data_IF_343577710070
#
_entry.id   IF_343577710070
#
_cell.length_a   1.000
_cell.length_b   1.000
_cell.length_c   1.000
_cell.angle_alpha   90.00
_cell.angle_beta   90.00
_cell.angle_gamma   90.00
#
_symmetry.space_group_name_H-M   'P 1'
#
loop_
_entity.id
_entity.type
_entity.pdbx_description
1 polymer ?
#
# COMPACT_ATOMS: atom_id res chain seq x y z
N UNK A 1 1.20 13.14 -2.99
CA UNK A 1 2.07 12.05 -3.13
C UNK A 1 1.79 10.99 -2.17
N UNK A 2 0.83 11.24 -1.42
CA UNK A 2 -0.21 10.18 -0.72
C UNK A 2 -0.40 9.24 -1.64
N UNK A 3 -0.19 7.74 -1.78
CA UNK A 3 -0.93 7.07 -2.85
C UNK A 3 -2.92 6.92 -2.20
N UNK A 4 -3.12 7.19 -1.25
CA UNK A 4 -4.60 7.04 -1.17
C UNK A 4 -5.31 8.50 -1.31
N UNK A 5 -4.60 9.73 -1.13
CA UNK A 5 -5.30 10.83 -1.76
C UNK A 5 -4.86 11.08 -3.07
N UNK A 6 -4.01 10.62 -3.40
CA UNK A 6 -3.64 11.63 -4.91
C UNK A 6 -4.81 10.45 -5.73
N UNK A 7 -5.34 11.39 -7.20
CA UNK A 7 -5.64 11.34 -8.15
C UNK A 7 -5.57 10.90 -9.59
N UNK A 8 -3.92 11.04 -9.62
CA UNK A 8 -3.21 11.19 -10.61
C UNK A 8 -2.02 10.12 -11.14
N UNK A 9 -2.09 9.54 -11.87
CA UNK A 9 -1.41 8.02 -12.34
C UNK A 9 -0.12 8.63 -12.57
N UNK A 10 0.47 9.76 -12.82
CA UNK A 10 1.46 9.98 -12.62
C UNK A 10 2.51 10.43 -11.55
N UNK A 11 1.35 10.59 -10.67
CA UNK A 11 1.80 10.86 -8.91
C UNK A 11 2.61 8.87 -8.62
N UNK A 12 1.40 8.37 -8.85
CA UNK A 12 1.19 6.81 -8.52
C UNK A 12 2.46 6.09 -9.00
N UNK A 13 3.13 6.35 -10.33
CA UNK A 13 4.17 5.84 -11.28
C UNK A 13 5.50 5.96 -9.99
N UNK A 14 5.28 7.45 -9.13
CA UNK A 14 6.51 7.66 -8.35
C UNK A 14 6.40 7.18 -6.58
N UNK A 15 5.02 6.97 -6.76
CA UNK A 15 4.80 6.39 -5.47
C UNK A 15 4.90 4.85 -5.20
N UNK A 16 4.77 4.32 -6.12
CA UNK A 16 5.34 2.78 -5.97
C UNK A 16 6.40 2.41 -5.81
N UNK A 17 7.10 2.99 -6.14
CA UNK A 17 8.88 3.23 -5.53
C UNK A 17 9.31 3.58 -3.83
N UNK A 18 8.04 4.25 -3.29
CA UNK A 18 8.09 4.49 -2.00
C UNK A 18 7.39 3.90 -1.07
N UNK A 19 5.92 3.72 -1.99
CA UNK A 19 4.72 2.53 -1.10
C UNK A 19 4.75 1.92 -1.70
N UNK A 20 5.25 0.04 -1.33
CA UNK A 20 5.31 -0.77 -2.37
C UNK A 20 3.65 -1.42 -2.01
N UNK A 21 2.69 -2.16 -2.99
CA UNK A 21 1.78 -3.19 -3.15
C UNK A 21 1.71 -3.97 -2.32
N UNK A 22 0.58 -4.90 -1.73
CA UNK A 22 0.67 -6.28 -1.64
C UNK A 22 1.58 -7.36 -2.73
N UNK A 23 0.88 -7.09 -3.94
CA UNK A 23 1.02 -7.68 -4.89
C UNK A 23 1.61 -7.09 -6.43
N UNK A 24 2.29 -7.02 -7.07
CA UNK A 24 2.70 -6.87 -8.14
C UNK A 24 1.84 -7.75 -9.56
N UNK A 25 1.31 -6.16 -10.43
CA UNK A 25 1.09 -7.13 -11.32
C UNK A 25 1.75 -6.45 -12.82
N UNK A 26 3.13 -7.00 -13.29
CA UNK A 26 3.95 -6.33 -13.96
C UNK A 26 3.13 -6.57 -15.62
N UNK A 27 2.51 -7.41 -16.17
CA UNK A 27 1.57 -7.41 -16.78
C UNK A 27 -0.06 -7.90 -16.47
N UNK A 28 -0.96 -7.25 -17.11
CA UNK A 28 -2.24 -7.50 -16.94
C UNK A 28 -2.63 -9.10 -16.76
N UNK A 29 -2.95 -9.57 -16.10
CA UNK A 29 -3.56 -10.89 -15.42
C UNK A 29 -2.14 -11.67 -15.10
N UNK A 30 -1.26 -10.68 -14.93
CA UNK A 30 0.02 -11.80 -14.32
C UNK A 30 0.44 -10.76 -12.80
N UNK A 31 0.31 -11.80 -11.74
CA UNK A 31 0.68 -11.37 -10.35
C UNK A 31 1.44 -12.43 -9.75
N UNK A 32 2.10 -11.10 -9.09
CA UNK A 32 3.23 -11.80 -8.24
C UNK A 32 3.86 -11.62 -6.80
N UNK A 33 4.47 -11.76 -6.31
CA UNK A 33 4.91 -11.52 -4.77
C UNK A 33 5.16 -9.64 -5.02
N UNK A 34 4.89 -8.71 -4.33
CA UNK A 34 5.15 -7.83 -3.66
C UNK A 34 5.63 -7.53 -2.02
N UNK A 35 5.00 -6.91 -1.32
CA UNK A 35 4.71 -6.90 0.47
C UNK A 35 4.50 -8.82 0.55
N UNK A 36 3.28 -9.14 -0.11
CA UNK A 36 3.09 -10.62 0.35
C UNK A 36 3.73 -11.68 -0.46
N UNK A 37 4.32 -13.02 0.27
CA UNK A 37 4.77 -13.84 -0.59
C UNK A 37 3.75 -14.39 -0.83
N UNK A 38 2.91 -14.85 -0.65
CA UNK A 38 1.55 -15.55 -1.51
C UNK A 38 0.44 -14.81 -0.97
N UNK A 39 -0.97 -15.31 -1.58
CA UNK A 39 -2.52 -15.32 -1.31
C UNK A 39 -3.19 -16.05 -1.68
N UNK A 40 -4.42 -16.32 -1.08
CA UNK A 40 -5.10 -16.90 -1.06
C UNK A 40 -6.50 -15.78 -1.49
N UNK A 41 -7.52 -16.19 -2.75
CA UNK A 41 -8.34 -15.59 -3.06
C UNK A 41 -9.78 -16.88 -2.11
N UNK A 42 -10.96 -16.68 -2.17
CA UNK A 42 -12.06 -17.28 -1.86
C UNK A 42 -12.99 -17.59 -2.87
N UNK A 43 -13.56 -19.07 -3.22
CA UNK A 43 -14.10 -19.06 -4.65
C UNK A 43 -15.31 -18.22 -4.85
N UNK A 44 -15.44 -17.51 -4.22
CA UNK A 44 -16.83 -16.03 -4.47
C UNK A 44 -15.98 -14.96 -4.38
N UNK A 45 -14.93 -14.79 -4.38
CA UNK A 45 -14.41 -13.27 -4.29
C UNK A 45 -14.30 -12.39 -3.58
N UNK A 46 -15.20 -13.10 -1.91
CA UNK A 46 -15.47 -12.31 -0.62
C UNK A 46 -14.53 -11.91 0.47
N UNK A 47 -13.40 -13.12 0.33
CA UNK A 47 -12.27 -12.88 1.06
C UNK A 47 -10.54 -13.15 0.17
N UNK A 48 -9.19 -12.31 0.46
CA UNK A 48 -8.57 -12.38 0.32
C UNK A 48 -7.57 -12.73 1.45
N UNK A 49 -6.61 -13.57 1.32
CA UNK A 49 -5.96 -13.94 2.49
C UNK A 49 -4.00 -13.64 2.16
N UNK A 50 -3.54 -12.89 2.72
CA UNK A 50 -2.14 -12.58 2.25
C UNK A 50 -1.57 -12.96 2.85
N UNK A 51 0.09 -13.81 2.89
CA UNK A 51 1.15 -14.12 4.03
C UNK A 51 2.43 -12.79 3.59
N UNK A 52 2.27 -12.47 4.48
CA UNK A 52 3.55 -11.16 4.35
C UNK A 52 4.73 -11.44 4.86
N UNK A 53 5.51 -10.65 3.40
CA UNK A 53 6.87 -10.87 3.83
C UNK A 53 7.63 -10.46 4.74
N UNK A 54 8.37 -11.41 5.70
CA UNK A 54 8.98 -11.22 7.27
C UNK A 54 10.18 -10.19 7.07
N UNK A 55 10.77 -9.44 8.10
CA UNK A 55 11.76 -8.51 8.29
C UNK A 55 11.17 -7.19 7.73
N UNK A 56 10.43 -7.06 6.68
CA UNK A 56 10.52 -5.53 5.81
C UNK A 56 10.48 -4.77 6.43
N UNK A 57 10.96 -3.40 6.51
CA UNK A 57 10.45 -2.04 7.03
C UNK A 57 10.03 -1.15 6.75
N UNK A 58 9.23 0.15 7.05
CA UNK A 58 8.88 1.47 6.48
C UNK A 58 10.31 1.87 7.01
N UNK A 59 10.19 2.86 6.34
CA UNK A 59 11.39 4.80 5.84
C UNK A 59 11.69 4.12 7.54
N UNK A 60 10.80 4.48 8.33
CA UNK A 60 10.69 5.58 9.36
C UNK A 60 11.55 4.10 10.43
N UNK A 61 11.75 2.86 9.68
CA UNK A 61 12.65 2.06 10.93
C UNK A 61 11.45 0.57 11.23
N UNK A 62 9.71 1.62 11.39
CA UNK A 62 8.71 -0.04 11.91
C UNK A 62 8.93 -0.96 11.21
N UNK A 63 8.40 -1.67 11.75
CA UNK A 63 8.17 -3.36 10.93
C UNK A 63 6.91 -3.32 10.07
N UNK A 64 6.70 -3.87 9.22
CA UNK A 64 5.90 -4.28 8.47
C UNK A 64 5.33 -5.50 8.88
N UNK A 65 3.59 -5.13 9.47
CA UNK A 65 2.73 -6.09 9.97
C UNK A 65 1.04 -5.73 9.47
N UNK A 66 0.50 -7.23 9.66
CA UNK A 66 -0.51 -7.24 9.25
C UNK A 66 -1.48 -5.94 10.03
N UNK A 67 -1.35 -5.21 10.92
CA UNK A 67 -1.45 -3.86 11.60
C UNK A 67 -1.62 -2.88 10.95
N UNK A 68 -0.49 -2.76 9.88
CA UNK A 68 0.19 -1.74 9.13
C UNK A 68 -1.23 -2.42 7.44
N UNK A 69 -1.32 -3.01 7.33
CA UNK A 69 -2.07 -3.56 6.36
C UNK A 69 -3.74 -3.14 6.29
N UNK A 70 -4.22 -3.87 7.51
CA UNK A 70 -5.49 -3.27 8.08
C UNK A 70 -5.17 -1.33 8.23
N UNK A 71 -4.52 -1.03 9.27
CA UNK A 71 -4.54 0.97 8.75
C UNK A 71 -4.70 1.45 7.95
N UNK A 72 -3.68 0.64 6.54
CA UNK A 72 -4.15 0.89 5.31
C UNK A 72 -5.38 0.90 4.74
N UNK A 73 -6.04 -0.16 4.70
CA UNK A 73 -6.80 -0.02 4.41
C UNK A 73 -8.31 0.32 4.65
N UNK A 74 -8.25 0.93 6.35
CA UNK A 74 -9.08 1.30 7.19
C UNK A 74 -9.22 2.36 7.01
N UNK A 75 -7.94 3.08 6.56
CA UNK A 75 -7.59 4.48 6.28
C UNK A 75 -8.17 4.38 4.76
N UNK A 76 -8.27 3.95 4.21
CA UNK A 76 -8.84 4.13 2.47
C UNK A 76 -10.56 4.79 2.90
N UNK A 77 -11.28 3.73 3.24
CA UNK A 77 -12.41 4.35 3.61
C UNK A 77 -12.77 4.69 4.77
N UNK A 78 -11.98 5.59 5.72
CA UNK A 78 -12.00 6.24 6.52
C UNK A 78 -12.41 8.00 5.63
N UNK A 79 -13.86 8.59 6.08
CA UNK A 79 -14.02 9.66 4.90
C UNK A 79 -13.09 10.89 5.18
N UNK A 80 -12.49 11.17 6.87
CA UNK A 80 -11.88 11.83 6.95
C UNK A 80 -10.25 11.98 5.92
N UNK A 81 -9.81 10.86 5.49
CA UNK A 81 -8.48 11.05 4.49
C UNK A 81 -9.05 11.41 3.22
N UNK A 82 -10.32 11.69 2.35
CA UNK A 82 -10.78 12.09 1.52
C UNK A 82 -9.93 11.65 0.31
N UNK A 83 -10.02 10.16 0.68
CA UNK A 83 -9.78 9.13 -0.63
C UNK A 83 -10.55 9.34 -1.82
N UNK A 84 -9.91 9.16 -2.99
CA UNK A 84 -10.84 9.79 -3.93
C UNK A 84 -10.43 7.80 -4.95
N UNK A 85 -9.54 8.25 -5.63
CA UNK A 85 -9.70 7.06 -6.78
C UNK A 85 -9.30 5.39 -6.02
N UNK A 86 -8.20 5.62 -4.78
CA UNK A 86 -8.09 4.10 -3.75
C UNK A 86 -9.33 4.04 -3.31
N UNK A 87 -9.88 5.07 -2.89
CA UNK A 87 -11.61 4.17 -2.64
C UNK A 87 -12.36 3.87 -3.35
N UNK A 88 -12.50 4.06 -4.75
CA UNK A 88 -12.89 3.52 -5.82
C UNK A 88 -12.43 1.85 -6.12
N UNK A 89 -11.15 1.83 -5.54
CA UNK A 89 -10.17 0.88 -6.08
C UNK A 89 -10.30 -0.10 -5.49
N UNK A 90 -10.66 0.00 -3.88
CA UNK A 90 -10.68 -0.68 -2.98
C UNK A 90 -12.06 -1.44 -2.96
N UNK A 91 -13.26 -0.64 -3.89
CA UNK A 91 -13.96 -1.40 -3.84
C UNK A 91 -14.78 -1.81 -2.55
N UNK A 92 -16.10 -2.69 -2.51
CA UNK A 92 -16.84 -3.03 -1.45
C UNK A 92 -16.43 -3.60 -0.51
N UNK A 93 -15.03 -2.74 -0.02
CA UNK A 93 -15.05 -2.98 1.53
C UNK A 93 -15.47 -3.42 2.81
N UNK A 94 -15.31 -4.02 3.66
CA UNK A 94 -16.26 -4.73 4.84
C UNK A 94 -14.93 -4.22 5.51
N UNK A 95 -14.12 -5.13 6.09
CA UNK A 95 -13.08 -5.19 6.74
C UNK A 95 -11.40 -6.02 6.63
N UNK A 96 -10.97 -5.34 7.10
CA UNK A 96 -9.32 -6.04 7.36
C UNK A 96 -9.38 -6.68 8.80
N UNK A 97 -9.31 -8.35 8.96
CA UNK A 97 -9.10 -9.02 9.78
C UNK A 97 -7.68 -9.15 9.92
N UNK A 98 -6.73 -9.36 10.95
CA UNK A 98 -5.59 -9.48 11.21
C UNK A 98 -5.04 -10.89 11.73
N UNK A 99 -4.94 -11.79 11.29
CA UNK A 99 -5.23 -13.31 11.53
C UNK A 99 -4.01 -13.49 12.48
N UNK A 100 -2.58 -12.78 12.12
CA UNK A 100 -1.48 -12.78 13.12
C UNK A 100 -0.69 -12.03 12.14
N UNK A 101 0.79 -11.57 12.89
CA UNK A 101 1.20 -10.26 12.50
C UNK A 101 1.92 -10.60 10.94
N UNK A 102 1.83 -11.44 10.83
CA UNK A 102 2.46 -11.60 9.25
C UNK A 102 1.27 -12.25 8.46
N UNK A 103 0.02 -12.50 8.62
CA UNK A 103 -1.27 -12.96 8.22
C UNK A 103 -2.49 -11.77 8.07
N UNK A 104 -2.85 -11.61 7.01
CA UNK A 104 -4.31 -10.69 7.02
C UNK A 104 -4.71 -10.85 5.85
N UNK A 105 -6.41 -10.66 6.62
CA UNK A 105 -7.55 -11.29 5.48
C UNK A 105 -8.04 -9.68 5.21
N UNK A 106 -8.27 -9.65 3.86
CA UNK A 106 -9.20 -8.67 3.39
C UNK A 106 -11.01 -9.04 3.21
N UNK A 107 -11.52 -8.72 4.10
CA UNK A 107 -13.22 -8.95 3.48
C UNK A 107 -13.52 -8.40 2.62
N UNK A 108 -14.54 -8.32 1.63
CA UNK A 108 -15.43 -7.33 0.94
C UNK A 108 -16.80 -8.14 1.21
N UNK A 109 -18.14 -7.08 1.06
CA UNK A 109 -19.58 -7.21 1.31
C UNK A 109 -19.97 -8.17 -0.15
N UNK A 110 -19.29 -8.17 -1.03
CA UNK A 110 -19.58 -9.00 -2.02
C UNK A 110 -18.73 -9.72 -2.89
N UNK A 111 -18.94 -10.42 -4.04
CA UNK A 111 -17.31 -11.18 -4.70
C UNK A 111 -17.08 -9.65 -5.80
N UNK A 112 -15.57 -9.36 -5.48
CA UNK A 112 -15.25 -8.45 -6.05
C UNK A 112 -13.61 -9.00 -6.48
N UNK A 113 -13.75 -9.49 -7.86
CA UNK A 113 -12.62 -10.05 -8.70
C UNK A 113 -11.02 -8.86 -8.61
N UNK A 114 -11.90 -7.50 -9.07
CA UNK A 114 -10.60 -6.46 -9.44
C UNK A 114 -9.54 -6.47 -8.47
N UNK A 115 -9.56 -6.60 -6.89
CA UNK A 115 -9.22 -6.26 -6.07
C UNK A 115 -7.43 -6.47 -6.27
N UNK A 116 -6.72 -7.87 -7.05
CA UNK A 116 -5.91 -8.26 -7.21
C UNK A 116 -4.79 -7.30 -7.84
N UNK A 117 -5.55 -6.79 -8.79
CA UNK A 117 -4.94 -6.08 -10.18
C UNK A 117 -5.04 -4.36 -9.39
N UNK A 118 -6.22 -3.87 -8.66
CA UNK A 118 -6.12 -2.73 -7.70
C UNK A 118 -4.91 -2.23 -6.35
N UNK A 119 -4.68 -3.45 -5.94
CA UNK A 119 -3.56 -3.58 -4.87
C UNK A 119 -2.20 -2.61 -5.95
N UNK A 120 -1.92 -2.90 -6.85
CA UNK A 120 -0.81 -2.76 -7.94
C UNK A 120 -1.46 -1.23 -8.39
N UNK A 121 -1.42 -0.92 -7.37
CA UNK A 121 -1.28 1.04 -7.58
C UNK A 121 -1.87 1.86 -6.44
N UNK A 122 -2.89 2.41 -6.65
CA UNK A 122 -3.30 3.43 -5.14
C UNK A 122 -3.33 2.49 -3.61
N UNK A 123 -3.32 1.35 -3.96
CA UNK A 123 -3.34 1.07 -2.41
C UNK A 123 -2.09 0.40 -1.90
N UNK A 124 -1.27 1.11 -2.04
CA UNK A 124 0.35 0.68 -1.47
C UNK A 124 0.39 1.28 0.13
N UNK A 125 1.07 0.21 0.36
CA UNK A 125 1.22 0.27 2.01
C UNK A 125 2.02 1.15 2.50
N UNK A 126 1.44 1.97 3.39
CA UNK A 126 1.79 3.38 4.72
C UNK A 126 1.84 2.87 5.72
N UNK A 127 3.14 3.75 6.13
CA UNK A 127 3.37 3.82 7.43
C UNK A 127 2.70 4.12 8.71
N UNK A 128 1.83 3.89 9.41
CA UNK A 128 0.58 4.11 10.54
C UNK A 128 1.12 5.24 11.53
N UNK A 129 2.42 5.03 11.83
CA UNK A 129 3.30 5.74 12.75
C UNK A 129 3.56 7.13 12.31
N UNK A 130 3.95 7.10 11.02
CA UNK A 130 4.49 8.28 9.92
C UNK A 130 3.00 8.98 10.12
N UNK A 131 2.17 8.61 9.69
CA UNK A 131 0.68 8.87 9.14
C UNK A 131 -0.23 9.74 10.58
N UNK A 132 0.06 8.77 11.61
CA UNK A 132 -0.15 9.73 13.11
C UNK A 132 0.51 10.76 13.17
N UNK A 133 2.08 10.88 13.61
CA UNK A 133 2.70 11.52 13.64
C UNK A 133 3.11 13.24 12.86
N UNK A 134 3.00 12.79 10.86
CA UNK A 134 2.96 14.12 10.26
C UNK A 134 1.39 14.26 9.82
N UNK A 135 0.72 14.02 10.59
CA UNK A 135 -0.65 13.91 9.65
C UNK A 135 -0.91 13.95 8.78
N UNK A 136 -2.37 14.20 7.68
CA UNK A 136 -2.91 13.84 6.17
C UNK A 136 -1.44 15.06 5.06
N UNK A 137 -1.82 16.22 5.62
CA UNK A 137 -0.95 17.65 5.20
C UNK A 137 0.87 16.99 5.05
N UNK A 138 1.30 16.86 5.80
CA UNK A 138 2.67 16.25 5.69
C UNK A 138 2.98 15.14 5.37
N UNK A 139 2.09 14.13 5.42
CA UNK A 139 2.32 12.57 5.07
C UNK A 139 1.88 12.91 3.54
N UNK A 140 0.81 13.77 3.14
CA UNK A 140 0.66 14.07 1.56
C UNK A 140 2.34 14.27 0.49
N UNK A 141 3.16 15.06 1.37
CA UNK A 141 3.99 15.64 0.94
C UNK A 141 5.65 14.65 1.06
N UNK A 142 5.41 13.94 1.89
CA UNK A 142 6.55 13.01 2.54
C UNK A 142 6.07 11.79 2.96
N UNK A 143 5.15 11.16 2.22
CA UNK A 143 4.67 9.58 2.31
C UNK A 143 6.09 8.66 2.85
N UNK A 144 5.50 7.90 3.87
CA UNK A 144 6.80 6.71 4.35
C UNK A 144 6.26 5.54 4.04
N UNK A 145 6.27 4.59 3.35
CA UNK A 145 6.17 3.16 2.92
C UNK A 145 7.63 2.41 3.14
N UNK A 146 7.35 1.29 2.35
CA UNK A 146 8.56 0.07 2.38
C UNK A 146 9.55 0.24 1.12
N UNK A 147 9.28 1.45 0.29
CA UNK A 147 10.26 1.02 -0.68
C UNK A 147 11.40 1.42 -0.78
N UNK A 148 12.06 0.77 -2.52
CA UNK A 148 13.64 0.94 -2.34
C UNK A 148 14.20 2.80 -2.45
N UNK A 149 13.01 3.53 -2.61
CA UNK A 149 13.16 5.17 -2.18
C UNK A 149 12.63 5.50 -1.23
N UNK A 150 12.85 6.75 -0.85
CA UNK A 150 12.04 7.46 0.31
C UNK A 150 12.51 9.17 -0.38
N UNK A 151 11.09 9.94 -0.09
CA UNK A 151 11.22 11.28 -0.29
C UNK A 151 12.10 12.13 0.67
N UNK A 152 13.11 12.74 -0.33
CA UNK A 152 14.34 13.59 0.10
C UNK A 152 13.46 15.00 0.65
N UNK A 153 12.95 15.09 -0.83
CA UNK A 153 12.64 16.51 -0.92
C UNK A 153 11.68 16.65 -2.07
N UNK A 154 10.60 17.42 -1.62
CA UNK A 154 9.68 17.84 -2.50
C UNK A 154 9.53 19.44 -3.23
N UNK A 155 10.00 20.29 -3.83
CA UNK A 155 9.71 21.67 -4.28
C UNK A 155 8.26 21.59 -5.13
N UNK A 156 7.07 22.34 -4.62
CA UNK A 156 6.17 21.98 -5.54
C UNK A 156 6.28 22.95 -6.97
N UNK A 157 6.08 22.32 -8.36
CA UNK A 157 6.15 22.61 -9.54
C UNK A 157 7.67 22.95 -9.91
N UNK A 158 8.23 21.92 -8.78
CA UNK A 158 9.37 22.24 -9.55
C UNK A 158 10.04 20.62 -9.63
N UNK A 159 10.66 20.38 -8.59
CA UNK A 159 11.18 18.95 -8.41
C UNK A 159 11.16 18.03 -7.17
N UNK A 160 11.12 17.15 -7.28
CA UNK A 160 11.08 15.86 -6.09
C UNK A 160 12.32 14.69 -6.11
N UNK A 161 12.76 15.33 -4.80
CA UNK A 161 14.16 14.02 -5.00
C UNK A 161 14.03 13.43 -4.48
N UNK A 162 14.53 12.10 -4.86
CA UNK A 162 14.54 10.74 -3.98
C UNK A 162 15.56 10.10 -3.56
N UNK A 163 16.20 9.57 -2.15
CA UNK A 163 16.69 9.06 -1.73
C UNK A 163 16.58 7.40 -2.11
N UNK A 164 17.92 7.46 -1.94
CA UNK A 164 17.70 5.27 -1.71
C UNK A 164 17.64 5.12 0.07
N UNK A 165 16.42 4.04 -0.37
CA UNK A 165 16.55 3.19 1.05
C UNK A 165 17.59 2.32 1.63
N UNK A 166 18.60 2.77 2.44
CA UNK A 166 19.68 2.09 2.55
C UNK A 166 19.47 0.74 3.60
N UNK A 167 17.95 0.40 3.87
CA UNK A 167 17.71 -1.11 4.63
C UNK A 167 16.71 -2.07 3.76
N UNK A 168 16.29 -1.22 2.39
CA UNK A 168 15.61 -2.28 1.37
C UNK A 168 16.60 -3.03 0.83
N UNK A 169 16.12 -4.55 1.35
CA UNK A 169 16.47 -5.64 0.71
C UNK A 169 15.48 -7.18 0.61
N UNK A 170 14.22 -6.55 0.38
CA UNK A 170 13.24 -7.45 0.41
C UNK A 170 12.56 -7.49 -1.31
N UNK A 171 13.31 -6.54 -1.93
CA UNK A 171 12.63 -6.55 -3.99
C UNK A 171 12.01 -7.59 -4.09
N UNK A 172 11.00 -7.57 -5.32
CA UNK A 172 10.58 -8.12 -6.23
C UNK A 172 11.66 -8.90 -6.83
N UNK A 173 11.64 -10.53 -7.28
CA UNK A 173 12.76 -10.94 -8.22
C UNK A 173 12.72 -10.54 -9.83
N UNK A 174 11.70 -9.45 -10.19
CA UNK A 174 10.74 -8.88 -11.30
C UNK A 174 11.96 -7.86 -11.61
#
# INVERSE_FOLDING_TARGET
MDPQVTNFDSTIRVTLNVCEPLVWEPTPGRFVPGLADSWEVSPDATAYTFRLKQGVRFHDGTPLTAEAVKFTMDRVVNPETKAGQSHDQLGPYDHTEVVDDHTVKIVMKEGYAPLLTNLNGYLGIVSPTAVAKMGLAEFARRPVGTGPFMVQEWVPKDHITLARNPNYAWGSSL
#
